data_IF_923803330885
#
_entry.id   IF_923803330885
#
_cell.length_a   1.000
_cell.length_b   1.000
_cell.length_c   1.000
_cell.angle_alpha   90.00
_cell.angle_beta   90.00
_cell.angle_gamma   90.00
#
_symmetry.space_group_name_H-M   'P 1'
#
loop_
_entity.id
_entity.type
_entity.pdbx_description
1 polymer ?
#
# COMPACT_ATOMS: atom_id res chain seq x y z
N UNK A 1 -13.38 26.74 65.54
CA UNK A 1 -12.73 26.09 64.33
C UNK A 1 -13.82 25.20 64.31
N UNK A 2 -14.03 25.29 62.88
CA UNK A 2 -14.80 24.58 62.09
C UNK A 2 -14.58 22.96 61.58
N UNK A 3 -15.57 22.05 62.23
CA UNK A 3 -15.24 20.30 62.10
C UNK A 3 -16.04 20.33 60.39
N UNK A 4 -15.29 20.18 59.31
CA UNK A 4 -15.69 19.37 58.11
C UNK A 4 -15.72 18.54 58.07
N UNK A 5 -16.67 17.63 57.95
CA UNK A 5 -16.60 16.06 57.45
C UNK A 5 -16.91 16.18 56.07
N UNK A 6 -16.05 15.35 55.61
CA UNK A 6 -15.72 14.77 54.17
C UNK A 6 -15.83 12.89 54.07
N UNK A 7 -17.23 13.68 53.02
CA UNK A 7 -17.80 12.20 52.20
C UNK A 7 -17.11 11.94 51.25
N UNK A 8 -16.37 10.50 51.06
CA UNK A 8 -15.98 10.62 49.32
C UNK A 8 -16.67 9.82 48.14
N UNK A 9 -16.63 10.66 47.14
CA UNK A 9 -17.15 10.23 45.92
C UNK A 9 -17.46 8.80 45.68
N UNK A 10 -18.47 8.87 45.11
CA UNK A 10 -19.38 7.23 44.84
C UNK A 10 -18.10 6.91 43.27
N UNK A 11 -17.93 5.45 43.70
CA UNK A 11 -17.57 4.23 42.31
C UNK A 11 -18.59 5.00 41.51
N UNK A 12 -18.52 5.01 40.12
CA UNK A 12 -19.94 4.42 39.35
C UNK A 12 -19.22 3.33 38.06
N UNK A 13 -19.99 2.15 38.92
CA UNK A 13 -20.34 0.92 38.43
C UNK A 13 -21.12 1.07 37.29
N UNK A 14 -20.08 0.71 36.13
CA UNK A 14 -20.93 0.78 34.55
C UNK A 14 -21.09 -0.93 34.13
N UNK A 15 -22.39 -1.24 34.12
CA UNK A 15 -23.08 -2.44 33.98
C UNK A 15 -22.35 -3.18 32.15
N UNK A 16 -22.57 -4.05 31.79
CA UNK A 16 -21.67 -4.39 30.23
C UNK A 16 -23.01 -4.05 29.83
N UNK A 17 -22.55 -3.46 28.89
CA UNK A 17 -23.61 -3.73 27.27
C UNK A 17 -23.25 -5.05 26.42
N UNK A 18 -25.05 -5.66 26.52
CA UNK A 18 -25.33 -5.98 25.75
C UNK A 18 -24.78 -7.13 24.26
N UNK A 19 -24.89 -8.33 24.46
CA UNK A 19 -24.37 -9.09 22.97
C UNK A 19 -25.51 -8.93 22.18
N UNK A 20 -25.23 -8.32 20.58
CA UNK A 20 -26.20 -8.49 19.82
C UNK A 20 -25.77 -9.37 18.43
N UNK A 21 -26.99 -10.42 17.86
CA UNK A 21 -26.62 -11.48 17.44
C UNK A 21 -26.26 -11.65 15.98
N UNK A 22 -25.50 -12.62 15.93
CA UNK A 22 -24.65 -13.31 14.35
C UNK A 22 -25.90 -12.89 13.41
N UNK A 23 -25.40 -12.15 12.22
CA UNK A 23 -26.41 -12.23 10.89
C UNK A 23 -25.06 -13.32 10.14
N UNK A 24 -25.64 -14.64 9.85
CA UNK A 24 -25.38 -15.52 8.99
C UNK A 24 -25.20 -14.57 7.81
N UNK A 25 -24.61 -14.25 6.60
CA UNK A 25 -24.90 -13.91 5.24
C UNK A 25 -23.57 -14.89 4.74
N UNK A 26 -23.97 -16.14 4.28
CA UNK A 26 -23.07 -16.55 2.93
C UNK A 26 -22.17 -16.21 2.39
N UNK A 27 -21.19 -15.67 2.24
CA UNK A 27 -20.36 -15.31 0.74
C UNK A 27 -19.59 -17.12 0.49
N UNK A 28 -19.95 -17.16 -0.32
CA UNK A 28 -19.04 -18.46 -1.09
C UNK A 28 -17.61 -18.59 -0.90
N UNK A 29 -17.29 -19.02 -0.23
CA UNK A 29 -16.07 -19.93 0.38
C UNK A 29 -15.22 -20.67 -1.16
N UNK A 30 -15.33 -20.32 -2.21
CA UNK A 30 -14.76 -20.75 -3.47
C UNK A 30 -13.23 -21.27 -3.19
N UNK A 31 -12.98 -22.48 -2.43
CA UNK A 31 -12.07 -23.30 -2.93
C UNK A 31 -10.67 -22.55 -2.70
N UNK A 32 -9.77 -23.08 -1.56
CA UNK A 32 -8.80 -22.73 -0.66
C UNK A 32 -8.01 -24.24 -1.03
N UNK A 33 -6.96 -23.83 -1.74
CA UNK A 33 -6.13 -24.78 -1.52
C UNK A 33 -4.88 -24.45 -0.13
N UNK A 34 -5.42 -25.04 1.12
CA UNK A 34 -4.41 -25.15 2.39
C UNK A 34 -2.88 -25.41 2.18
N UNK A 35 -2.42 -24.21 2.16
CA UNK A 35 -1.02 -24.33 2.41
C UNK A 35 -0.29 -24.39 3.40
N UNK A 36 -1.02 -25.88 4.60
CA UNK A 36 -0.15 -25.76 5.57
C UNK A 36 0.32 -27.72 5.47
N UNK A 37 1.72 -27.06 5.71
CA UNK A 37 2.43 -28.62 6.04
C UNK A 37 3.98 -28.03 5.86
N UNK A 38 4.80 -28.34 6.71
CA UNK A 38 6.06 -27.68 6.76
C UNK A 38 7.54 -28.19 5.97
N UNK A 39 7.98 -27.00 5.74
CA UNK A 39 8.96 -27.60 5.01
C UNK A 39 10.93 -27.22 5.77
N UNK A 40 10.73 -27.73 6.80
CA UNK A 40 12.11 -28.04 6.83
C UNK A 40 12.91 -28.92 5.69
N UNK A 41 13.31 -27.72 4.69
CA UNK A 41 14.20 -28.28 3.59
C UNK A 41 14.61 -27.17 2.93
N UNK A 42 15.96 -26.68 3.80
CA UNK A 42 16.81 -25.66 3.52
C UNK A 42 17.91 -26.67 2.08
N UNK A 43 16.91 -26.35 0.97
CA UNK A 43 17.72 -27.05 -0.55
C UNK A 43 19.18 -26.13 -0.83
N UNK A 44 20.28 -27.07 -0.34
CA UNK A 44 21.55 -26.28 -0.72
C UNK A 44 21.71 -26.45 -2.14
N UNK A 45 21.71 -25.07 -3.27
CA UNK A 45 21.39 -24.78 -4.08
C UNK A 45 23.12 -24.59 -4.87
N UNK A 46 23.91 -25.25 -4.64
CA UNK A 46 25.22 -25.09 -5.49
C UNK A 46 25.11 -25.60 -6.78
N UNK A 47 24.78 -23.95 -7.86
CA UNK A 47 25.19 -24.29 -8.45
C UNK A 47 26.65 -23.76 -9.69
N UNK A 48 27.02 -24.19 -10.38
CA UNK A 48 28.11 -24.19 -11.03
C UNK A 48 27.75 -23.20 -11.99
N UNK A 49 28.54 -22.17 -12.25
CA UNK A 49 28.26 -21.20 -13.72
C UNK A 49 29.31 -21.89 -14.52
N UNK A 50 28.49 -22.69 -15.77
CA UNK A 50 28.64 -22.94 -16.67
C UNK A 50 28.73 -21.70 -17.88
N UNK A 51 29.36 -20.84 -18.60
CA UNK A 51 29.73 -19.91 -19.23
C UNK A 51 29.22 -20.46 -20.24
N UNK A 52 28.20 -20.25 -21.31
CA UNK A 52 27.82 -20.33 -22.63
C UNK A 52 27.56 -19.06 -23.47
N UNK A 53 28.08 -18.90 -24.51
CA UNK A 53 28.05 -17.30 -25.04
C UNK A 53 26.52 -17.72 -26.06
N UNK A 54 24.93 -17.04 -25.69
CA UNK A 54 24.34 -16.91 -26.83
C UNK A 54 23.68 -15.32 -26.52
N UNK A 55 23.72 -14.74 -27.02
CA UNK A 55 23.01 -12.81 -27.50
C UNK A 55 21.43 -12.81 -26.61
N UNK A 56 21.44 -13.11 -25.16
CA UNK A 56 19.91 -13.36 -24.34
C UNK A 56 20.39 -11.97 -23.74
N UNK A 57 19.14 -10.59 -24.19
CA UNK A 57 19.10 -9.48 -23.22
C UNK A 57 19.64 -10.57 -21.71
N UNK A 58 20.79 -9.45 -21.26
CA UNK A 58 21.07 -9.57 -19.86
C UNK A 58 19.76 -9.38 -18.92
N UNK A 59 19.56 -10.52 -17.84
CA UNK A 59 18.47 -10.39 -16.69
C UNK A 59 18.75 -9.61 -15.77
N UNK A 60 17.99 -8.37 -15.67
CA UNK A 60 17.54 -7.53 -15.01
C UNK A 60 18.44 -7.18 -13.25
N UNK A 61 18.34 -8.37 -13.11
CA UNK A 61 19.20 -8.73 -11.42
C UNK A 61 20.02 -10.22 -11.67
N UNK A 62 20.42 -9.85 -13.00
CA UNK A 62 21.72 -11.35 -12.37
C UNK A 62 22.67 -10.63 -11.16
N UNK A 63 23.03 -11.90 -10.49
CA UNK A 63 24.33 -11.46 -9.17
C UNK A 63 23.36 -10.87 -8.00
N UNK A 64 21.98 -10.73 -7.95
CA UNK A 64 21.47 -10.29 -6.63
C UNK A 64 21.20 -10.99 -5.27
N UNK A 65 21.51 -12.33 -5.64
CA UNK A 65 20.75 -13.81 -4.88
C UNK A 65 19.68 -13.95 -5.51
N UNK A 66 18.94 -13.50 -6.61
CA UNK A 66 17.37 -13.32 -7.10
C UNK A 66 17.56 -14.74 -8.35
N UNK A 67 16.66 -15.86 -8.36
CA UNK A 67 16.71 -16.51 -9.17
C UNK A 67 15.68 -16.57 -10.08
N UNK A 68 15.78 -16.57 -11.46
CA UNK A 68 14.61 -16.24 -12.09
C UNK A 68 13.86 -17.40 -12.30
N UNK A 69 12.80 -17.33 -12.24
CA UNK A 69 11.50 -18.52 -12.41
C UNK A 69 11.11 -18.57 -14.18
N UNK A 70 11.34 -20.13 -14.56
CA UNK A 70 10.84 -20.12 -15.67
C UNK A 70 9.34 -20.48 -15.73
N UNK A 71 8.75 -20.23 -16.79
CA UNK A 71 7.14 -19.95 -17.31
C UNK A 71 6.32 -21.58 -16.76
N UNK A 72 6.85 -22.60 -16.60
CA UNK A 72 6.78 -23.36 -16.37
C UNK A 72 6.82 -23.75 -14.71
N UNK A 73 6.97 -22.87 -14.22
CA UNK A 73 6.77 -22.67 -12.56
C UNK A 73 5.88 -22.75 -12.00
N UNK A 74 5.23 -23.25 -11.15
CA UNK A 74 4.28 -23.40 -10.26
C UNK A 74 4.02 -21.57 -9.90
N UNK A 75 4.52 -21.18 -8.60
CA UNK A 75 4.87 -19.69 -8.38
C UNK A 75 4.63 -18.98 -9.61
N UNK A 76 5.65 -18.67 -10.36
CA UNK A 76 5.91 -17.94 -11.49
C UNK A 76 3.88 -17.89 -12.16
N UNK A 77 3.86 -18.89 -12.92
CA UNK A 77 2.63 -19.20 -13.18
C UNK A 77 1.28 -18.65 -12.48
N UNK A 78 1.35 -18.89 -11.14
CA UNK A 78 0.31 -18.45 -10.11
C UNK A 78 0.14 -16.78 -10.03
N UNK A 79 1.77 -16.62 -9.44
CA UNK A 79 1.80 -15.14 -9.33
C UNK A 79 1.50 -14.07 -10.69
N UNK A 80 2.10 -14.38 -12.40
CA UNK A 80 1.90 -13.91 -13.26
C UNK A 80 0.12 -13.78 -13.20
N UNK A 81 -0.61 -15.44 -13.71
CA UNK A 81 -2.05 -14.94 -13.69
C UNK A 81 -2.97 -14.07 -12.62
N UNK A 82 -2.57 -14.46 -11.29
CA UNK A 82 -3.05 -13.05 -10.35
C UNK A 82 -2.78 -11.86 -10.63
N UNK A 83 -1.84 -11.24 -10.91
CA UNK A 83 -0.90 -9.70 -11.27
C UNK A 83 -2.23 -9.49 -12.15
N UNK A 84 -1.95 -10.15 -13.51
CA UNK A 84 -2.36 -9.97 -15.19
C UNK A 84 -3.95 -9.56 -14.52
N UNK A 85 -4.68 -10.55 -13.91
CA UNK A 85 -5.77 -11.04 -13.64
C UNK A 85 -6.09 -9.80 -13.09
N UNK A 86 -5.87 -9.39 -11.60
CA UNK A 86 -5.95 -8.43 -10.95
C UNK A 86 -6.12 -6.70 -11.63
N UNK A 87 -4.89 -6.95 -12.40
CA UNK A 87 -4.82 -5.58 -13.13
C UNK A 87 -5.51 -5.23 -14.36
N UNK A 88 -5.77 -6.17 -15.41
CA UNK A 88 -6.81 -6.32 -15.99
C UNK A 88 -8.45 -5.98 -15.67
N UNK A 89 -8.71 -6.93 -14.64
CA UNK A 89 -10.21 -6.50 -13.87
C UNK A 89 -10.38 -4.74 -13.66
N UNK A 90 -9.33 -4.06 -13.46
CA UNK A 90 -9.37 -2.81 -13.38
C UNK A 90 -9.20 -1.94 -14.83
N UNK A 91 -8.96 -2.37 -16.04
CA UNK A 91 -8.63 -1.99 -17.44
C UNK A 91 -7.34 -1.31 -17.72
N UNK A 92 -6.44 -2.22 -16.69
CA UNK A 92 -5.10 -2.23 -17.17
C UNK A 92 -4.24 -3.57 -17.64
N UNK A 93 -3.82 -3.20 -19.12
CA UNK A 93 -3.20 -4.57 -20.16
C UNK A 93 -1.48 -4.33 -19.36
N UNK A 94 -1.67 -5.72 -18.42
CA UNK A 94 -0.04 -6.05 -17.92
C UNK A 94 0.79 -6.95 -18.68
N UNK A 95 1.68 -6.72 -18.61
CA UNK A 95 2.65 -8.01 -19.59
C UNK A 95 3.67 -7.95 -18.36
N UNK A 96 3.59 -9.33 -17.97
CA UNK A 96 4.86 -10.10 -17.13
C UNK A 96 6.12 -10.32 -17.98
N UNK A 97 7.56 -9.63 -18.14
CA UNK A 97 8.28 -9.85 -18.93
C UNK A 97 8.80 -11.27 -17.77
N UNK A 98 9.32 -10.81 -16.38
CA UNK A 98 10.13 -12.07 -15.30
C UNK A 98 9.65 -11.93 -14.29
N UNK A 99 9.91 -13.10 -13.57
CA UNK A 99 9.54 -13.53 -12.02
C UNK A 99 10.72 -13.82 -11.53
N UNK A 100 11.28 -13.60 -10.34
CA UNK A 100 12.57 -13.84 -9.69
C UNK A 100 11.97 -14.47 -8.47
N UNK A 101 12.30 -15.35 -7.71
CA UNK A 101 12.74 -15.44 -6.08
C UNK A 101 13.64 -15.21 -5.49
N UNK A 102 13.47 -14.60 -4.46
CA UNK A 102 14.65 -14.34 -3.68
C UNK A 102 15.36 -15.68 -2.90
N UNK A 103 16.15 -16.09 -3.32
CA UNK A 103 16.80 -17.50 -2.32
C UNK A 103 17.23 -17.11 -1.48
N UNK A 104 17.36 -16.24 -1.05
CA UNK A 104 18.09 -15.43 0.44
C UNK A 104 19.24 -16.08 0.68
N UNK A 105 20.20 -16.54 -0.56
CA UNK A 105 21.74 -16.91 -0.59
C UNK A 105 22.47 -15.93 0.17
N UNK A 106 22.55 -15.08 0.45
CA UNK A 106 23.77 -14.32 1.31
C UNK A 106 23.23 -14.24 2.59
N UNK A 107 24.37 -14.99 3.61
CA UNK A 107 24.61 -14.91 4.67
C UNK A 107 23.83 -13.75 5.54
N UNK A 108 23.29 -12.51 5.13
CA UNK A 108 22.61 -11.66 5.60
C UNK A 108 21.19 -11.90 5.55
N UNK A 109 20.77 -12.06 3.96
CA UNK A 109 19.50 -12.47 3.94
C UNK A 109 19.02 -13.95 4.34
N UNK A 110 19.73 -14.75 4.82
CA UNK A 110 19.15 -15.89 5.58
C UNK A 110 19.36 -15.54 6.92
N UNK A 111 19.79 -14.71 7.42
CA UNK A 111 19.53 -14.31 8.50
C UNK A 111 18.11 -13.07 8.78
N UNK A 112 18.13 -12.38 8.42
CA UNK A 112 16.72 -11.75 7.88
C UNK A 112 15.67 -12.80 7.67
N UNK A 113 15.35 -13.72 6.85
CA UNK A 113 14.91 -15.07 6.75
C UNK A 113 14.23 -15.44 8.51
N UNK A 114 15.37 -15.89 9.04
CA UNK A 114 15.21 -16.41 10.40
C UNK A 114 14.62 -15.19 11.62
N UNK A 115 15.07 -14.21 11.08
CA UNK A 115 14.53 -13.14 12.15
C UNK A 115 12.86 -13.03 11.99
N UNK A 116 12.41 -12.73 10.80
CA UNK A 116 11.18 -12.88 10.33
C UNK A 116 10.38 -14.39 10.25
N UNK A 117 11.27 -15.54 10.74
CA UNK A 117 10.62 -16.97 11.17
C UNK A 117 10.48 -16.59 12.71
N UNK A 118 11.10 -15.81 13.55
CA UNK A 118 11.32 -15.78 14.92
C UNK A 118 10.38 -14.63 15.60
N UNK A 119 9.66 -13.57 14.63
CA UNK A 119 8.58 -12.49 14.65
C UNK A 119 7.69 -13.23 14.24
N UNK A 120 6.94 -14.15 13.85
CA UNK A 120 5.88 -14.89 12.76
C UNK A 120 5.85 -15.43 13.77
N UNK A 121 6.50 -16.69 14.97
CA UNK A 121 6.25 -17.63 16.18
C UNK A 121 5.81 -16.41 17.37
N UNK A 122 6.07 -15.42 17.40
CA UNK A 122 5.66 -14.67 18.26
C UNK A 122 4.51 -13.84 18.62
N UNK A 123 4.44 -13.56 17.05
CA UNK A 123 2.92 -12.61 16.96
C UNK A 123 1.73 -13.65 16.74
N UNK A 124 2.40 -15.34 16.67
CA UNK A 124 1.30 -16.11 16.52
C UNK A 124 1.09 -16.32 17.80
N UNK A 125 2.05 -16.15 18.78
CA UNK A 125 1.54 -16.56 20.31
C UNK A 125 1.07 -15.33 20.90
N UNK A 126 1.29 -14.28 20.66
CA UNK A 126 0.46 -12.71 21.11
C UNK A 126 -0.87 -12.84 20.52
N UNK A 127 -1.60 -13.66 19.48
CA UNK A 127 -2.48 -12.85 19.19
C UNK A 127 -3.84 -14.01 19.59
N UNK A 128 -3.63 -14.42 20.67
CA UNK A 128 -4.83 -15.10 21.58
C UNK A 128 -5.65 -15.78 20.91
N UNK A 129 -5.74 -15.54 19.47
CA UNK A 129 -6.80 -16.66 18.41
C UNK A 129 -5.53 -17.53 17.33
N UNK A 130 -4.06 -17.68 18.21
CA UNK A 130 -3.44 -18.71 17.20
C UNK A 130 -2.80 -18.39 15.96
N UNK A 131 -3.07 -17.29 15.41
CA UNK A 131 -2.74 -16.49 13.98
C UNK A 131 -2.14 -15.12 14.40
N UNK A 132 -0.99 -15.68 13.01
CA UNK A 132 -0.30 -14.42 13.15
C UNK A 132 -0.23 -13.27 11.75
N UNK A 133 -1.72 -13.59 11.33
CA UNK A 133 -2.52 -12.87 10.39
C UNK A 133 -1.31 -12.35 9.01
N UNK A 134 -0.29 -13.33 8.68
CA UNK A 134 0.84 -13.35 7.50
C UNK A 134 -0.29 -13.51 6.31
N UNK A 135 -0.19 -12.24 5.43
CA UNK A 135 -0.50 -11.82 4.47
C UNK A 135 0.10 -11.83 3.21
N UNK A 136 0.25 -12.15 1.77
CA UNK A 136 0.73 -11.28 0.87
C UNK A 136 0.36 -10.34 0.19
N UNK A 137 1.48 -9.20 -0.27
CA UNK A 137 1.02 -7.92 -0.32
C UNK A 137 2.53 -7.32 -1.36
N UNK A 138 1.87 -6.50 -1.77
CA UNK A 138 2.92 -5.97 -2.91
C UNK A 138 3.47 -4.32 -2.34
N UNK A 139 4.89 -4.35 -3.10
CA UNK A 139 5.44 -3.24 -2.91
C UNK A 139 5.98 -2.73 -4.37
N UNK A 140 5.73 -1.28 -4.21
CA UNK A 140 6.37 -1.04 -5.56
C UNK A 140 7.25 -0.19 -5.66
N UNK A 141 8.31 0.07 -6.12
CA UNK A 141 9.76 0.73 -6.53
C UNK A 141 10.34 0.24 -7.28
N UNK A 142 11.69 1.38 -7.64
CA UNK A 142 12.56 1.59 -8.46
C UNK A 142 13.52 -0.12 -8.68
N UNK A 143 13.63 -0.59 -10.00
CA UNK A 143 15.04 -1.60 -9.92
C UNK A 143 16.00 -1.46 -9.04
N UNK A 144 16.99 -0.09 -9.27
CA UNK A 144 17.95 -0.27 -8.24
C UNK A 144 17.05 -0.49 -6.20
N UNK A 145 16.18 -0.10 -6.02
CA UNK A 145 15.63 -0.10 -4.74
C UNK A 145 15.57 -1.31 -4.36
N UNK A 146 14.67 -2.30 -5.44
CA UNK A 146 14.68 -3.47 -5.43
C UNK A 146 16.13 -4.50 -4.57
N UNK A 147 17.23 -3.96 -5.36
CA UNK A 147 18.40 -4.50 -5.49
C UNK A 147 19.20 -4.48 -3.76
N UNK A 148 19.12 -3.37 -3.46
CA UNK A 148 18.88 -2.68 -2.34
C UNK A 148 18.11 -3.24 -1.54
N UNK A 149 16.98 -3.50 -1.23
CA UNK A 149 15.68 -4.46 -0.67
C UNK A 149 16.19 -5.54 -0.17
N UNK A 150 16.98 -6.61 -1.74
CA UNK A 150 17.05 -8.19 -1.72
C UNK A 150 18.57 -7.79 -0.63
N UNK A 151 19.03 -6.45 -1.04
CA UNK A 151 20.72 -7.10 -0.35
C UNK A 151 20.96 -6.68 0.93
N UNK A 152 20.16 -5.34 1.41
CA UNK A 152 20.54 -5.23 3.15
C UNK A 152 19.20 -5.18 4.09
N UNK A 153 18.07 -5.01 3.27
CA UNK A 153 16.79 -4.94 3.78
C UNK A 153 15.85 -3.75 3.35
N UNK A 154 14.83 -3.89 3.93
CA UNK A 154 13.97 -2.37 3.65
C UNK A 154 14.47 -1.30 4.74
N UNK A 155 14.92 0.02 3.89
CA UNK A 155 15.11 1.35 4.49
C UNK A 155 14.42 2.51 4.55
N UNK A 156 13.96 2.73 6.07
CA UNK A 156 13.13 4.03 6.08
C UNK A 156 14.26 5.06 6.42
N UNK A 157 13.94 6.18 5.33
CA UNK A 157 14.71 7.44 5.61
C UNK A 157 14.26 8.62 6.10
N UNK A 158 12.95 8.33 6.82
CA UNK A 158 12.53 9.22 7.47
C UNK A 158 11.13 10.22 6.98
N UNK A 159 11.34 9.68 5.84
CA UNK A 159 10.25 10.28 4.88
C UNK A 159 9.60 9.30 4.25
N UNK A 160 8.28 9.26 4.49
CA UNK A 160 6.94 8.45 4.17
C UNK A 160 6.81 8.60 2.32
N UNK A 161 7.68 7.46 1.97
CA UNK A 161 7.55 7.52 0.36
C UNK A 161 6.26 7.75 -0.15
N UNK A 162 5.02 7.43 0.22
CA UNK A 162 3.96 7.74 -0.31
C UNK A 162 2.65 8.85 0.79
N UNK A 163 3.28 9.49 0.94
CA UNK A 163 2.93 11.21 1.48
C UNK A 163 2.57 11.20 2.92
N UNK A 164 3.08 10.26 3.54
CA UNK A 164 2.66 9.96 4.95
C UNK A 164 1.72 9.77 5.61
N UNK A 165 0.25 9.35 4.67
CA UNK A 165 -1.09 9.88 4.95
C UNK A 165 -1.59 8.74 5.91
N UNK A 166 -0.83 7.42 6.52
CA UNK A 166 -1.58 7.10 7.72
C UNK A 166 0.03 6.30 8.66
N UNK A 167 0.48 8.06 9.11
CA UNK A 167 1.82 7.50 9.96
C UNK A 167 3.16 7.50 9.20
N UNK A 168 4.26 7.05 9.94
CA UNK A 168 5.28 6.85 9.65
C UNK A 168 5.75 5.44 9.81
N UNK A 169 5.86 4.76 7.94
CA UNK A 169 5.87 3.78 8.42
C UNK A 169 6.26 3.23 6.29
N UNK A 170 6.17 2.25 6.00
CA UNK A 170 6.33 1.67 4.93
C UNK A 170 5.08 0.86 4.33
N UNK A 171 4.63 1.54 3.12
CA UNK A 171 3.50 0.90 2.99
C UNK A 171 2.98 -0.49 2.03
N UNK A 172 2.00 -1.14 1.97
CA UNK A 172 1.97 -2.44 0.98
C UNK A 172 0.48 -2.37 0.69
N UNK A 173 0.64 -2.54 -0.72
CA UNK A 173 -0.98 -2.88 -1.20
C UNK A 173 -1.38 -4.14 -1.04
N UNK A 174 -2.51 -4.70 -0.30
CA UNK A 174 -2.85 -6.54 -0.21
C UNK A 174 -3.06 -7.04 -1.86
N UNK A 175 -2.83 -7.56 -1.49
CA UNK A 175 -2.53 -8.73 -2.72
C UNK A 175 -3.97 -8.91 -3.85
N UNK A 176 -5.09 -8.43 -3.18
CA UNK A 176 -6.38 -8.23 -4.33
C UNK A 176 -6.25 -6.67 -4.68
N UNK A 177 -5.38 -6.29 -4.71
CA UNK A 177 -5.65 -4.56 -4.79
C UNK A 177 -4.04 -3.99 -4.92
N UNK A 178 -3.11 -4.30 -6.41
CA UNK A 178 -1.94 -4.14 -6.99
C UNK A 178 -1.77 -3.09 -7.68
N UNK A 179 -3.25 -1.67 -7.80
CA UNK A 179 -2.91 -1.10 -8.39
C UNK A 179 -2.88 0.23 -7.22
N UNK A 180 -3.31 -0.07 -5.94
CA UNK A 180 -2.73 1.09 -5.01
C UNK A 180 -1.29 1.56 -4.84
N UNK A 181 -0.15 0.74 -5.22
CA UNK A 181 0.95 0.89 -5.22
C UNK A 181 1.32 0.92 -6.72
N UNK A 182 1.05 0.95 -7.87
CA UNK A 182 1.08 0.97 -9.00
C UNK A 182 1.27 2.41 -9.55
N UNK A 183 0.75 3.57 -8.87
CA UNK A 183 0.59 4.61 -9.23
C UNK A 183 2.22 5.65 -8.97
N UNK A 184 2.57 5.03 -7.63
CA UNK A 184 4.18 5.44 -7.53
C UNK A 184 5.49 4.81 -7.98
N UNK A 185 5.26 3.77 -8.89
CA UNK A 185 6.37 2.87 -9.43
C UNK A 185 6.77 3.69 -10.65
N UNK A 186 8.21 4.11 -10.61
CA UNK A 186 9.06 4.27 -11.58
C UNK A 186 8.62 3.23 -12.62
N UNK A 187 9.18 3.80 -13.77
CA UNK A 187 9.69 2.77 -15.02
C UNK A 187 10.67 2.88 -15.04
N UNK A 188 11.17 1.82 -15.56
CA UNK A 188 13.51 1.17 -15.95
C UNK A 188 13.42 2.24 -17.33
N UNK A 189 14.62 2.14 -17.45
CA UNK A 189 15.20 2.50 -19.25
C UNK A 189 13.92 1.45 -19.70
N UNK A 190 13.74 0.60 -20.16
CA UNK A 190 13.06 -0.34 -21.28
C UNK A 190 11.97 -0.32 -20.83
N UNK A 191 10.78 0.48 -20.03
CA UNK A 191 9.85 0.94 -19.65
C UNK A 191 8.99 -0.21 -18.75
N UNK A 192 10.22 -0.79 -17.64
CA UNK A 192 9.39 -2.13 -16.90
C UNK A 192 9.11 -1.78 -15.66
N UNK A 193 8.28 -2.06 -14.77
CA UNK A 193 7.63 -1.84 -13.50
C UNK A 193 8.15 -2.84 -12.59
N UNK A 194 8.77 -2.39 -11.70
CA UNK A 194 8.86 -3.75 -10.83
C UNK A 194 8.10 -3.99 -9.34
N UNK A 195 7.86 -4.44 -9.07
CA UNK A 195 6.91 -4.79 -7.78
C UNK A 195 7.72 -6.40 -7.04
N UNK A 196 7.82 -5.47 -5.63
CA UNK A 196 8.20 -7.33 -4.64
C UNK A 196 7.01 -7.40 -4.54
N UNK A 197 6.70 -8.91 -4.22
CA UNK A 197 6.02 -9.60 -3.94
C UNK A 197 6.42 -9.97 -2.71
N UNK A 198 5.70 -9.53 -1.33
CA UNK A 198 6.20 -9.67 -0.16
C UNK A 198 5.17 -10.70 1.11
N UNK A 199 5.68 -11.07 2.33
CA UNK A 199 4.84 -11.92 3.39
C UNK A 199 5.22 -10.82 4.52
N UNK A 200 3.79 -10.50 4.76
CA UNK A 200 3.70 -9.66 5.68
C UNK A 200 2.89 -9.90 6.96
N UNK A 201 3.83 -10.23 8.27
CA UNK A 201 3.21 -10.24 9.27
C UNK A 201 2.31 -9.28 9.88
N UNK A 202 1.18 -8.92 9.75
CA UNK A 202 0.40 -8.63 10.34
C UNK A 202 -0.29 -8.38 11.75
N UNK A 203 -0.78 -9.62 12.00
CA UNK A 203 -1.08 -9.52 13.77
C UNK A 203 -2.05 -9.35 13.73
N UNK A 204 -2.24 -8.19 14.84
CA UNK A 204 -3.52 -7.39 15.03
C UNK A 204 -3.22 -5.92 14.81
N UNK A 205 -3.80 -5.73 13.45
CA UNK A 205 -4.03 -4.58 12.75
C UNK A 205 -4.97 -3.64 13.68
N UNK A 206 -4.20 -2.17 13.75
CA UNK A 206 -4.78 -1.08 14.02
C UNK A 206 -5.48 -0.73 13.02
N UNK A 207 -6.66 0.37 13.35
CA UNK A 207 -7.23 1.27 12.31
C UNK A 207 -6.29 2.50 12.33
N UNK A 208 -5.58 2.78 11.18
CA UNK A 208 -4.89 4.03 11.32
C UNK A 208 -5.82 5.21 10.66
N UNK A 209 -6.01 6.35 11.20
CA UNK A 209 -6.35 7.53 10.53
C UNK A 209 -5.80 8.24 9.86
N UNK A 210 -6.55 9.05 8.89
CA UNK A 210 -5.91 9.74 7.72
C UNK A 210 -5.07 10.75 8.32
N UNK A 211 -3.87 11.20 8.25
CA UNK A 211 -3.20 12.47 8.56
C UNK A 211 -2.28 11.82 9.79
N UNK A 212 -2.64 10.67 10.27
CA UNK A 212 -1.93 10.17 11.29
C UNK A 212 -0.58 10.64 11.57
N UNK A 213 0.63 10.98 12.27
CA UNK A 213 2.22 10.82 12.54
C UNK A 213 2.89 9.90 13.37
N UNK A 214 1.56 9.03 13.42
CA UNK A 214 2.45 7.73 14.39
C UNK A 214 3.13 6.84 13.08
N UNK A 215 3.88 6.27 14.11
CA UNK A 215 5.56 6.07 13.82
C UNK A 215 6.17 4.55 14.33
N UNK A 216 5.01 3.96 15.26
CA UNK A 216 4.92 2.51 16.16
C UNK A 216 3.12 2.19 16.37
N UNK A 217 3.35 0.76 16.41
CA UNK A 217 2.16 0.52 17.26
C UNK A 217 1.43 1.98 18.23
N UNK A 218 0.24 1.89 18.18
CA UNK A 218 -0.30 2.72 19.13
C UNK A 218 -0.51 2.58 20.54
N UNK A 219 -0.25 0.84 20.93
CA UNK A 219 -0.24 0.49 22.21
C UNK A 219 0.42 -1.36 21.94
N UNK A 220 1.07 -1.91 22.98
CA UNK A 220 1.66 -3.14 22.89
C UNK A 220 0.77 -4.23 22.27
N UNK A 221 -0.66 -4.32 21.95
CA UNK A 221 -1.51 -5.22 21.30
C UNK A 221 -1.68 -5.21 19.85
N UNK A 222 -1.02 -4.02 19.77
CA UNK A 222 -0.95 -4.25 17.58
C UNK A 222 0.50 -4.41 17.39
N UNK A 223 0.25 -4.83 15.88
CA UNK A 223 1.31 -5.04 15.21
C UNK A 223 1.79 -4.48 13.86
N UNK A 224 0.62 -4.03 13.23
CA UNK A 224 0.51 -3.01 12.06
C UNK A 224 -0.90 -2.25 11.74
N UNK A 225 -0.88 -1.43 10.91
CA UNK A 225 -1.40 -0.58 11.02
C UNK A 225 -2.72 -0.67 9.15
N UNK A 226 -3.83 -0.47 9.33
CA UNK A 226 -4.74 -0.23 8.34
C UNK A 226 -5.06 0.65 7.78
N UNK A 227 -5.57 0.93 7.15
CA UNK A 227 -6.70 2.43 6.33
C UNK A 227 -8.17 1.72 6.52
N UNK A 228 -8.26 0.61 6.44
CA UNK A 228 -9.67 0.07 7.01
C UNK A 228 -9.95 -1.36 7.23
N UNK A 229 -10.18 -1.83 8.21
CA UNK A 229 -10.31 -2.59 9.44
C UNK A 229 -11.39 -4.21 8.20
N UNK A 230 -11.81 -3.83 7.64
CA UNK A 230 -12.76 -4.45 6.64
C UNK A 230 -12.38 -4.87 5.45
N UNK A 231 -12.34 -4.45 5.02
CA UNK A 231 -11.35 -3.44 3.40
C UNK A 231 -10.23 -3.07 3.30
N UNK A 232 -9.23 -3.64 3.52
CA UNK A 232 -8.01 -2.77 3.62
C UNK A 232 -7.60 -2.46 2.46
N UNK A 233 -6.60 -1.24 2.23
CA UNK A 233 -6.67 -1.27 1.18
C UNK A 233 -5.18 -0.84 0.88
N UNK A 234 -4.46 -0.43 2.01
CA UNK A 234 -3.01 -0.76 2.46
C UNK A 234 -2.78 -0.91 3.78
N UNK A 235 -1.64 -1.69 3.79
CA UNK A 235 -1.32 -2.25 5.05
C UNK A 235 0.29 -1.15 4.92
N UNK A 236 0.25 -0.84 6.78
CA UNK A 236 1.23 0.11 7.11
C UNK A 236 2.15 -0.76 8.27
N UNK A 237 3.52 -0.72 7.56
CA UNK A 237 4.35 -1.92 8.66
C UNK A 237 5.13 -0.64 9.06
N UNK A 238 5.51 -0.36 10.39
CA UNK A 238 6.14 0.31 10.76
C UNK A 238 7.27 0.48 10.65
N UNK A 239 8.05 1.66 10.93
CA UNK A 239 9.50 1.56 10.49
C UNK A 239 10.62 0.69 11.40
N UNK A 240 9.80 0.44 12.75
CA UNK A 240 10.52 -0.07 13.79
C UNK A 240 10.35 -1.66 13.60
N UNK A 241 9.15 -1.99 12.67
CA UNK A 241 9.18 -3.59 12.19
C UNK A 241 9.19 -3.85 11.02
N UNK A 242 10.14 -3.04 10.00
CA UNK A 242 9.36 -3.45 8.83
C UNK A 242 10.70 -4.66 8.15
N UNK A 243 12.12 -4.83 8.72
CA UNK A 243 12.91 -5.50 8.97
C UNK A 243 12.71 -7.05 9.36
N UNK A 244 11.77 -6.79 10.23
CA UNK A 244 11.44 -8.22 11.21
C UNK A 244 10.18 -8.94 10.32
N UNK A 245 9.09 -8.03 10.15
CA UNK A 245 7.55 -8.03 9.37
C UNK A 245 7.60 -8.21 8.28
N UNK A 246 8.18 -8.32 7.80
CA UNK A 246 8.31 -8.14 5.93
C UNK A 246 9.33 -9.01 5.31
N UNK A 247 9.26 -10.03 4.37
CA UNK A 247 9.86 -10.82 3.54
C UNK A 247 9.56 -10.96 2.35
N UNK A 248 10.91 -10.26 1.70
CA UNK A 248 10.32 -9.81 0.19
C UNK A 248 10.78 -11.30 -0.88
N UNK A 249 9.77 -12.42 -0.97
CA UNK A 249 10.12 -13.26 -1.53
C UNK A 249 10.37 -13.20 -3.04
N UNK A 250 9.32 -12.86 -3.85
CA UNK A 250 9.58 -12.49 -5.81
C UNK A 250 9.42 -10.96 -5.38
N UNK A 251 10.40 -11.06 -6.88
CA UNK A 251 10.35 -9.78 -7.53
C UNK A 251 9.42 -10.03 -8.91
N UNK A 252 8.35 -8.78 -9.58
CA UNK A 252 7.96 -9.09 -10.87
C UNK A 252 8.28 -7.54 -11.17
N UNK A 253 8.87 -8.74 -12.62
CA UNK A 253 9.35 -7.25 -13.68
C UNK A 253 7.80 -7.19 -14.80
N UNK A 254 7.30 -6.04 -15.17
CA UNK A 254 6.06 -5.97 -16.08
C UNK A 254 5.66 -5.04 -16.54
N UNK A 255 5.54 -5.22 -17.95
CA UNK A 255 5.14 -3.61 -18.45
C UNK A 255 3.31 -3.53 -18.65
N UNK A 256 3.18 -2.38 -18.80
CA UNK A 256 1.88 -1.80 -18.31
C UNK A 256 2.03 -0.55 -19.44
N UNK A 257 0.93 -0.27 -20.05
CA UNK A 257 1.18 1.11 -20.87
C UNK A 257 0.82 2.00 -19.65
N UNK A 258 1.85 2.81 -19.92
CA UNK A 258 1.24 4.31 -18.73
C UNK A 258 0.68 5.03 -19.41
N UNK A 259 -1.08 5.43 -18.57
CA UNK A 259 -1.43 6.51 -18.74
C UNK A 259 -0.72 7.90 -19.45
N UNK A 260 0.25 7.93 -19.58
CA UNK A 260 1.05 9.16 -19.57
C UNK A 260 1.45 9.40 -20.64
N UNK A 261 1.39 8.96 -21.47
CA UNK A 261 2.06 9.15 -23.08
C UNK A 261 1.11 9.74 -23.93
N UNK A 262 1.04 10.82 -23.81
CA UNK A 262 0.04 11.45 -25.52
C UNK A 262 -1.63 12.33 -24.89
N UNK A 263 -1.52 12.92 -24.28
CA UNK A 263 -2.79 13.90 -24.45
C UNK A 263 -2.33 15.65 -25.04
N UNK A 264 -2.49 15.11 -26.25
CA UNK A 264 -2.94 16.22 -27.01
C UNK A 264 -3.48 15.62 -27.88
N UNK A 265 -4.90 16.06 -27.86
CA UNK A 265 -6.41 15.60 -28.57
C UNK A 265 -6.27 14.40 -28.90
N UNK A 266 -7.75 14.03 -28.54
CA UNK A 266 -8.64 13.18 -28.94
C UNK A 266 -9.04 11.67 -28.65
N UNK A 267 -10.45 11.71 -28.09
CA UNK A 267 -10.89 10.82 -27.31
C UNK A 267 -10.39 10.51 -25.77
N UNK A 268 -11.12 11.25 -25.06
CA UNK A 268 -11.84 10.99 -23.28
C UNK A 268 -12.76 9.69 -23.70
N UNK A 269 -11.97 8.56 -23.17
CA UNK A 269 -12.94 7.76 -22.45
C UNK A 269 -13.05 8.12 -20.89
N UNK A 270 -13.96 9.24 -20.79
CA UNK A 270 -15.10 9.55 -19.50
C UNK A 270 -14.69 8.70 -18.93
N UNK A 271 -14.02 8.99 -17.79
CA UNK A 271 -14.00 9.10 -16.04
C UNK A 271 -14.81 10.95 -16.27
N UNK A 272 -16.46 10.84 -16.33
CA UNK A 272 -17.19 11.91 -16.26
C UNK A 272 -17.30 11.71 -14.80
N UNK A 273 -16.46 12.67 -14.25
CA UNK A 273 -17.21 13.33 -12.83
C UNK A 273 -18.55 13.12 -12.55
N UNK A 274 -19.01 12.50 -11.63
CA UNK A 274 -20.50 12.73 -11.11
C UNK A 274 -20.96 13.69 -10.77
N UNK A 275 -20.28 14.84 -10.89
CA UNK A 275 -20.64 16.46 -10.55
C UNK A 275 -20.04 17.34 -11.60
N UNK A 276 -20.87 18.28 -11.98
CA UNK A 276 -20.33 19.37 -12.81
C UNK A 276 -19.17 19.49 -12.72
N UNK A 277 -18.31 19.37 -13.77
CA UNK A 277 -16.71 20.43 -14.14
C UNK A 277 -16.44 21.62 -13.81
N UNK A 278 -15.48 22.06 -12.69
CA UNK A 278 -15.53 23.42 -12.94
C UNK A 278 -14.35 23.39 -12.83
N UNK A 279 -13.82 24.71 -14.01
CA UNK A 279 -12.07 25.19 -13.80
C UNK A 279 -11.18 25.56 -12.57
N UNK A 280 -10.16 25.20 -12.68
CA UNK A 280 -9.70 25.72 -11.30
C UNK A 280 -9.47 26.95 -10.67
N UNK A 281 -9.27 27.80 -11.85
CA UNK A 281 -9.33 29.41 -11.12
C UNK A 281 -11.03 29.43 -10.88
N UNK A 282 -12.05 28.71 -11.13
CA UNK A 282 -13.37 29.30 -10.90
C UNK A 282 -13.38 28.90 -9.17
N UNK A 283 -12.78 27.37 -9.34
CA UNK A 283 -12.92 27.07 -7.52
C UNK A 283 -12.09 27.74 -6.63
N UNK A 284 -11.06 27.89 -6.98
CA UNK A 284 -9.90 29.02 -6.32
C UNK A 284 -11.37 30.52 -5.90
N UNK A 285 -11.69 31.13 -6.79
CA UNK A 285 -12.15 31.83 -6.83
C UNK A 285 -14.01 31.85 -6.09
N UNK A 286 -14.55 31.27 -5.75
CA UNK A 286 -15.41 30.56 -5.15
C UNK A 286 -14.94 30.26 -3.60
N UNK A 287 -14.07 29.68 -3.39
CA UNK A 287 -13.35 29.29 -1.93
C UNK A 287 -12.99 30.72 -1.71
N UNK A 288 -12.40 31.55 -2.11
CA UNK A 288 -11.92 32.47 -1.82
C UNK A 288 -13.19 34.09 -0.76
N UNK A 289 -14.37 33.38 -1.56
CA UNK A 289 -15.59 34.05 -0.68
C UNK A 289 -15.70 33.49 0.40
N UNK A 290 -15.52 31.98 0.85
CA UNK A 290 -15.45 31.41 2.36
C UNK A 290 -14.72 31.74 2.96
N UNK A 291 -13.49 31.05 2.12
CA UNK A 291 -12.16 30.87 3.04
C UNK A 291 -11.59 32.10 3.45
N UNK A 292 -10.70 31.66 4.67
CA UNK A 292 -9.72 32.44 5.01
C UNK A 292 -8.67 32.97 3.82
N UNK A 293 -7.92 34.05 3.38
CA UNK A 293 -7.14 34.75 2.16
C UNK A 293 -5.87 33.39 2.91
N UNK A 294 -5.23 32.78 4.07
CA UNK A 294 -4.35 32.14 4.68
C UNK A 294 -4.62 30.66 3.86
N UNK A 295 -6.09 30.03 4.17
CA UNK A 295 -6.22 28.99 3.74
C UNK A 295 -6.68 28.51 1.76
N UNK A 296 -7.13 29.97 1.40
CA UNK A 296 -7.04 30.06 -0.24
C UNK A 296 -5.62 29.93 -0.80
N UNK A 297 -4.62 31.00 0.27
CA UNK A 297 -3.32 30.27 -0.32
C UNK A 297 -2.61 29.78 0.16
N UNK A 298 -3.06 28.60 0.85
CA UNK A 298 -2.06 27.39 0.98
C UNK A 298 -3.05 26.27 0.10
N UNK A 299 -4.36 26.51 -0.52
CA UNK A 299 -4.84 25.42 -1.25
C UNK A 299 -4.62 25.99 -2.96
N UNK A 300 -3.91 27.52 -2.63
CA UNK A 300 -3.48 27.85 -4.23
C UNK A 300 -1.89 27.13 -4.47
N UNK A 301 -0.77 27.24 -3.70
CA UNK A 301 0.22 26.97 -3.16
C UNK A 301 0.22 25.39 -3.44
N UNK A 302 -0.83 24.47 -3.21
CA UNK A 302 -1.11 23.01 -3.30
C UNK A 302 -1.57 23.07 -5.19
N UNK A 303 -2.24 23.73 -5.61
CA UNK A 303 -2.51 24.03 -6.96
C UNK A 303 -1.34 23.64 -8.11
N UNK A 304 -0.38 24.77 -7.52
CA UNK A 304 1.02 25.35 -8.27
C UNK A 304 1.98 24.22 -8.20
N UNK A 305 2.00 23.53 -6.57
CA UNK A 305 2.97 21.82 -6.87
C UNK A 305 2.48 20.75 -7.67
N UNK A 306 1.44 21.20 -7.65
CA UNK A 306 0.53 19.81 -8.31
C UNK A 306 0.89 20.25 -10.43
N UNK A 307 0.80 21.00 -10.69
CA UNK A 307 0.76 22.07 -11.75
C UNK A 307 2.50 21.60 -12.24
N UNK A 308 3.25 21.80 -11.03
CA UNK A 308 4.95 21.83 -11.12
C UNK A 308 5.14 20.27 -11.24
N UNK A 309 4.40 19.14 -10.68
CA UNK A 309 4.47 17.55 -10.50
C UNK A 309 5.19 17.26 -9.23
N UNK A 310 5.54 17.94 -8.48
CA UNK A 310 5.84 17.85 -7.42
C UNK A 310 4.33 17.01 -6.40
N UNK A 311 3.29 17.44 -6.12
CA UNK A 311 2.36 16.57 -5.48
C UNK A 311 1.39 15.40 -6.53
N UNK A 312 1.20 14.31 -7.03
CA UNK A 312 -0.06 14.09 -7.41
C UNK A 312 -1.34 14.27 -7.20
N UNK A 313 -2.30 14.27 -8.31
CA UNK A 313 -3.55 14.68 -8.25
C UNK A 313 -4.63 14.54 -7.14
N UNK A 314 -4.18 13.05 -6.77
CA UNK A 314 -4.91 12.21 -5.44
C UNK A 314 -4.64 13.26 -3.71
N UNK A 315 -3.11 13.38 -3.79
CA UNK A 315 -2.86 14.01 -2.99
C UNK A 315 -3.29 15.75 -2.72
N UNK A 316 -3.73 16.18 -3.90
CA UNK A 316 -3.80 17.97 -4.46
C UNK A 316 -5.41 17.93 -4.04
N UNK A 317 -6.23 16.97 -4.08
CA UNK A 317 -7.65 17.16 -4.14
C UNK A 317 -8.06 16.88 -2.76
N UNK A 318 -7.00 15.93 -2.07
CA UNK A 318 -7.17 15.12 -0.75
C UNK A 318 -7.11 17.10 0.08
N UNK A 319 -5.55 17.39 -0.16
CA UNK A 319 -5.40 18.71 0.65
C UNK A 319 -6.34 19.78 0.76
N UNK A 320 -7.50 19.53 -0.68
CA UNK A 320 -8.13 20.81 -0.45
C UNK A 320 -9.37 20.45 0.23
N UNK A 321 -9.74 19.25 0.08
CA UNK A 321 -11.00 18.47 0.35
C UNK A 321 -10.41 18.80 2.75
N UNK A 322 -9.25 18.55 2.85
CA UNK A 322 -8.79 19.20 4.06
C UNK A 322 -9.52 20.53 4.67
N UNK A 323 -9.08 21.62 3.67
CA UNK A 323 -9.44 22.64 4.13
C UNK A 323 -10.59 23.30 3.90
N UNK A 324 -11.39 23.11 2.95
CA UNK A 324 -12.29 23.55 2.50
C UNK A 324 -13.10 22.16 2.67
N UNK A 325 -13.33 21.94 3.23
CA UNK A 325 -14.47 20.45 3.47
C UNK A 325 -15.16 19.93 2.87
N UNK A 326 -15.55 18.63 2.60
CA UNK A 326 -16.47 18.39 1.34
C UNK A 326 -17.52 18.75 1.64
N UNK A 327 -18.14 19.29 2.32
CA UNK A 327 -19.40 19.81 2.12
C UNK A 327 -19.73 21.27 2.01
N UNK A 328 -18.69 21.98 1.49
CA UNK A 328 -18.23 23.27 1.10
C UNK A 328 -17.88 22.72 -0.34
N UNK A 329 -17.18 22.07 -0.74
CA UNK A 329 -16.31 21.56 -1.93
C UNK A 329 -18.29 21.26 -2.95
N UNK A 330 -18.99 20.45 -2.42
CA UNK A 330 -20.06 19.73 -2.88
C UNK A 330 -20.71 20.84 -3.27
N UNK A 331 -21.28 21.75 -2.29
CA UNK A 331 -21.85 23.12 -2.28
C UNK A 331 -21.79 24.07 -3.94
N UNK A 332 -20.60 24.03 -3.83
CA UNK A 332 -19.88 25.35 -4.83
C UNK A 332 -20.01 24.00 -6.09
N UNK A 333 -19.97 22.99 -6.35
CA UNK A 333 -19.70 22.36 -7.45
C UNK A 333 -21.16 22.00 -8.14
N UNK A 334 -22.25 21.78 -6.76
CA UNK A 334 -23.84 21.92 -7.54
C UNK A 334 -23.97 23.07 -7.41
N UNK A 335 -23.79 24.33 -7.41
CA UNK A 335 -24.25 25.35 -7.55
C UNK A 335 -23.61 26.16 -8.89
N UNK A 336 -22.97 25.58 -9.05
CA UNK A 336 -21.65 25.80 -10.67
C UNK A 336 -22.63 25.17 -11.99
N UNK A 337 -22.99 23.77 -11.19
CA UNK A 337 -24.04 22.92 -12.49
C UNK A 337 -24.89 23.62 -12.51
N UNK A 338 -26.01 24.02 -11.84
CA UNK A 338 -27.22 24.85 -12.33
C UNK A 338 -26.94 26.02 -12.80
N UNK A 339 -25.84 26.54 -12.51
CA UNK A 339 -26.13 27.51 -13.53
C UNK A 339 -25.80 27.35 -14.87
N UNK A 340 -25.02 26.91 -15.03
CA UNK A 340 -24.71 26.25 -16.46
C UNK A 340 -25.81 25.22 -17.42
N UNK A 341 -26.79 24.77 -16.80
CA UNK A 341 -28.06 24.10 -16.88
C UNK A 341 -29.32 25.50 -17.31
N UNK A 342 -29.41 26.48 -16.95
CA UNK A 342 -30.15 27.45 -16.86
C UNK A 342 -29.73 28.83 -17.52
N UNK A 343 -29.13 28.62 -18.43
CA UNK A 343 -28.27 30.18 -19.16
C UNK A 343 -28.89 29.87 -20.59
#
# INVERSE_FOLDING_TARGET
MAGSTHQPPTVHTATPDAVAPEFNHTANALNRPDIHSPMDDISDCESVASADHSGTALSPFTGAGLMKLGEGDEAHRFINQRLVSRLSALGVQATVAEIHRNCSSSAWARARAEAFQVYLRAAQKKGGSGTANVRYAWYATSKEEVCKIISYGFVYDGKPKNSGLYGCGVYFAPDGHPLECLESAPADEDGLRHLLLCRVILGKSELVSFGSEQSHPSSEQYDSGVDDLSSPRRYIVWSTHVNTHVLAEYVVSFGAPCRSRGLSTTLEESWQPTSPWMPVRVLIFELSKILRPSEVNLISKYFKQHSGGKISRHLLVQRVRQIAGDGLLTRIIKSFGTKQSGA
#
